data_IF_571147430505
#
_entry.id   IF_571147430505
#
_cell.length_a   1.000
_cell.length_b   1.000
_cell.length_c   1.000
_cell.angle_alpha   90.00
_cell.angle_beta   90.00
_cell.angle_gamma   90.00
#
_symmetry.space_group_name_H-M   'P 1'
#
loop_
_entity.id
_entity.type
_entity.pdbx_description
1 polymer ?
#
# COMPACT_ATOMS: atom_id res chain seq x y z
N UNK A 1 -14.00 -30.54 15.33
CA UNK A 1 -13.07 -30.65 13.78
C UNK A 1 -12.45 -29.58 14.00
N UNK A 2 -11.21 -29.98 14.36
CA UNK A 2 -9.56 -29.49 14.17
C UNK A 2 -9.03 -29.70 12.81
N UNK A 3 -9.58 -29.22 11.74
CA UNK A 3 -8.79 -28.73 10.50
C UNK A 3 -7.84 -27.77 9.87
N UNK A 4 -6.79 -28.23 10.35
CA UNK A 4 -5.66 -27.26 10.05
C UNK A 4 -5.48 -26.33 9.22
N UNK A 5 -5.96 -25.44 9.18
CA UNK A 5 -5.50 -23.91 8.31
C UNK A 5 -4.80 -24.45 6.91
N UNK A 6 -5.62 -25.21 5.60
CA UNK A 6 -5.31 -25.02 4.63
C UNK A 6 -4.14 -24.49 4.41
N UNK A 7 -2.92 -24.67 3.21
CA UNK A 7 -1.88 -23.24 2.79
C UNK A 7 -2.97 -22.34 2.02
N UNK A 8 -3.83 -23.16 1.71
CA UNK A 8 -4.87 -21.83 0.50
C UNK A 8 -5.57 -20.71 1.09
N UNK A 9 -6.26 -21.51 2.37
CA UNK A 9 -6.86 -20.67 3.51
C UNK A 9 -5.93 -19.33 3.54
N UNK A 10 -4.22 -19.42 4.09
CA UNK A 10 -3.56 -18.58 4.87
C UNK A 10 -3.69 -17.85 3.68
N UNK A 11 -2.87 -18.41 1.99
CA UNK A 11 -2.41 -17.60 1.21
C UNK A 11 -4.25 -16.49 1.01
N UNK A 12 -4.92 -17.02 1.17
CA UNK A 12 -6.42 -16.38 0.64
C UNK A 12 -6.43 -15.07 1.48
N UNK A 13 -6.44 -15.33 2.92
CA UNK A 13 -6.33 -13.77 3.79
C UNK A 13 -5.10 -13.38 3.76
N UNK A 14 -4.15 -13.82 3.30
CA UNK A 14 -3.15 -12.62 3.12
C UNK A 14 -3.07 -11.98 1.95
N UNK A 15 -3.60 -12.66 0.88
CA UNK A 15 -3.94 -11.55 -0.21
C UNK A 15 -5.08 -10.95 -0.28
N UNK A 16 -5.91 -11.20 0.80
CA UNK A 16 -7.11 -10.23 1.11
C UNK A 16 -6.41 -8.83 1.93
N UNK A 17 -6.00 -9.33 3.17
CA UNK A 17 -4.88 -8.35 3.84
C UNK A 17 -3.92 -7.27 2.78
N UNK A 18 -3.38 -7.69 1.79
CA UNK A 18 -2.81 -6.97 0.64
C UNK A 18 -3.50 -6.24 -0.02
N UNK A 19 -4.70 -6.83 -0.59
CA UNK A 19 -5.15 -6.29 -1.06
C UNK A 19 -5.87 -5.09 -0.48
N UNK A 20 -6.65 -5.26 0.48
CA UNK A 20 -7.09 -3.87 1.42
C UNK A 20 -5.68 -2.94 1.95
N UNK A 21 -4.78 -3.59 1.87
CA UNK A 21 -3.22 -2.52 2.81
C UNK A 21 -3.18 -2.09 1.09
N UNK A 22 -2.86 -2.18 -0.03
CA UNK A 22 -2.87 -1.49 -1.05
C UNK A 22 -3.35 -0.69 -1.21
N UNK A 23 -4.54 -0.97 -1.12
CA UNK A 23 -6.07 0.14 -1.58
C UNK A 23 -6.04 1.62 -0.71
N UNK A 24 -5.83 1.20 0.80
CA UNK A 24 -5.29 2.10 1.76
C UNK A 24 -4.58 3.08 1.65
N UNK A 25 -3.13 2.41 0.85
CA UNK A 25 -1.70 2.92 0.77
C UNK A 25 -1.93 3.83 -0.38
N UNK A 26 -2.67 3.26 -1.36
CA UNK A 26 -3.04 4.17 -2.85
C UNK A 26 -3.92 5.53 -2.50
N UNK A 27 -4.45 5.54 -1.57
CA UNK A 27 -5.26 6.72 -0.79
C UNK A 27 -4.44 7.49 -0.23
N UNK A 28 -3.34 7.02 1.10
CA UNK A 28 -2.88 7.70 1.46
C UNK A 28 -1.38 8.22 0.72
N UNK A 29 -0.79 7.73 -0.40
CA UNK A 29 0.03 8.68 -1.61
C UNK A 29 -0.49 9.57 -2.22
N UNK A 30 -2.20 9.40 -2.59
CA UNK A 30 -2.79 10.53 -3.11
C UNK A 30 -3.02 11.58 -1.96
N UNK A 31 -3.43 11.13 -1.07
CA UNK A 31 -3.37 12.80 0.34
C UNK A 31 -1.81 12.89 0.35
N UNK A 32 -1.00 12.65 0.07
CA UNK A 32 0.48 13.32 0.40
C UNK A 32 0.90 13.77 -0.61
N UNK A 33 0.65 13.37 -1.78
CA UNK A 33 0.73 13.93 -3.00
C UNK A 33 0.31 15.41 -3.18
N UNK A 34 -0.81 15.82 -2.85
CA UNK A 34 -2.00 16.75 -2.72
C UNK A 34 -1.59 18.09 -1.59
N UNK A 35 -0.95 17.29 -0.68
CA UNK A 35 -0.35 18.16 0.28
C UNK A 35 1.01 18.69 0.00
N UNK A 36 1.98 17.74 -0.63
CA UNK A 36 3.26 18.38 -1.28
C UNK A 36 2.66 19.63 -2.14
N UNK A 37 2.19 18.90 -3.31
CA UNK A 37 1.69 20.11 -3.92
C UNK A 37 1.84 21.41 -3.76
N UNK A 38 0.73 21.23 -2.33
CA UNK A 38 -0.06 22.54 -2.12
C UNK A 38 0.97 23.35 -1.30
N UNK A 39 2.21 22.95 -0.39
CA UNK A 39 2.70 23.31 -0.06
C UNK A 39 4.24 24.10 -1.18
N UNK A 40 4.48 23.28 -2.15
CA UNK A 40 5.27 23.43 -4.05
C UNK A 40 4.60 25.08 -4.49
N UNK A 41 3.38 24.75 -4.28
CA UNK A 41 2.88 25.98 -4.91
C UNK A 41 2.76 27.50 -4.00
N UNK A 42 2.80 27.35 -2.62
CA UNK A 42 2.51 28.39 -1.68
C UNK A 42 4.54 28.81 -2.06
N UNK A 43 5.53 27.89 -1.87
CA UNK A 43 6.84 28.21 -1.81
C UNK A 43 7.16 29.12 -3.39
N UNK A 44 6.51 28.63 -4.94
CA UNK A 44 6.61 29.32 -6.10
C UNK A 44 6.10 30.56 -5.51
N UNK A 45 5.14 30.61 -5.20
CA UNK A 45 4.00 32.38 -4.86
C UNK A 45 4.77 32.99 -3.80
N UNK A 46 5.61 32.89 -3.24
CA UNK A 46 6.13 33.11 -2.07
C UNK A 46 7.61 33.74 -2.66
N UNK A 47 8.51 32.62 -3.84
CA UNK A 47 9.78 33.58 -4.50
C UNK A 47 9.27 34.35 -5.52
N UNK A 48 8.15 34.88 -6.47
CA UNK A 48 7.32 35.11 -7.33
C UNK A 48 7.52 36.68 -6.58
N UNK A 49 7.05 36.66 -5.07
CA UNK A 49 6.07 37.84 -4.39
C UNK A 49 7.44 38.67 -3.66
N UNK A 50 8.96 37.74 -3.92
CA UNK A 50 10.11 38.62 -3.36
C UNK A 50 10.23 38.97 -1.28
N UNK A 51 8.79 37.88 -0.79
CA UNK A 51 8.65 37.92 0.42
C UNK A 51 9.94 37.56 0.91
N UNK A 52 9.89 37.49 2.67
CA UNK A 52 11.05 37.66 3.28
C UNK A 52 12.03 36.67 3.29
N UNK A 53 13.01 36.69 3.14
CA UNK A 53 13.92 35.70 2.71
C UNK A 53 14.14 34.52 4.28
N UNK A 54 13.19 34.84 5.11
CA UNK A 54 13.32 33.87 6.46
C UNK A 54 12.45 32.62 6.58
N UNK A 55 11.04 33.45 5.79
CA UNK A 55 9.69 32.84 5.41
C UNK A 55 10.22 31.57 4.67
N UNK A 56 10.69 32.32 3.48
CA UNK A 56 10.95 30.92 2.48
C UNK A 56 12.17 30.17 3.37
N UNK A 57 12.95 30.17 4.01
CA UNK A 57 13.41 29.15 4.80
C UNK A 57 13.01 28.09 5.42
N UNK A 58 12.06 28.97 6.17
CA UNK A 58 11.29 27.79 7.08
C UNK A 58 10.36 26.73 6.21
N UNK A 59 9.62 27.89 5.18
CA UNK A 59 9.04 26.57 4.39
C UNK A 59 9.89 25.32 3.14
N UNK A 60 10.94 26.34 3.41
CA UNK A 60 11.39 24.86 2.55
C UNK A 60 12.58 24.01 3.79
N UNK A 61 12.43 24.36 4.68
CA UNK A 61 12.92 23.42 5.35
C UNK A 61 11.99 22.11 5.80
N UNK A 62 10.98 22.62 6.11
CA UNK A 62 9.59 22.06 6.17
C UNK A 62 9.11 21.14 5.50
N UNK A 63 9.31 21.48 3.83
CA UNK A 63 9.13 20.81 2.87
C UNK A 63 10.34 19.20 2.46
N UNK A 64 11.40 20.41 3.11
CA UNK A 64 12.56 19.25 2.53
C UNK A 64 12.85 18.29 4.13
N UNK A 65 12.64 18.58 5.43
CA UNK A 65 12.18 17.73 6.75
C UNK A 65 12.23 16.54 6.04
N UNK A 66 13.99 15.93 6.24
CA UNK A 66 13.50 14.06 6.13
C UNK A 66 12.46 13.72 6.44
N UNK A 67 11.80 13.51 7.73
CA UNK A 67 10.69 13.28 7.35
C UNK A 67 9.40 13.01 6.35
N UNK A 68 9.29 13.95 5.66
CA UNK A 68 7.67 14.10 5.06
C UNK A 68 8.43 13.92 3.98
N UNK A 69 9.57 13.74 2.99
CA UNK A 69 10.14 13.27 1.83
C UNK A 69 10.42 11.79 1.96
N UNK A 70 11.04 11.18 3.17
CA UNK A 70 11.73 10.46 3.29
C UNK A 70 10.36 9.59 3.35
N UNK A 71 9.33 9.53 3.87
CA UNK A 71 7.94 8.91 4.64
C UNK A 71 7.61 8.78 2.79
N UNK A 72 7.21 9.99 2.21
CA UNK A 72 6.56 9.63 1.41
C UNK A 72 7.72 8.96 0.48
N UNK A 73 8.44 8.60 0.04
CA UNK A 73 9.50 7.62 -0.86
C UNK A 73 9.01 6.54 -0.26
N UNK A 74 9.54 6.43 1.19
CA UNK A 74 9.23 4.78 1.95
C UNK A 74 7.49 4.24 1.48
N UNK A 75 6.50 5.57 1.63
CA UNK A 75 4.86 4.86 1.23
C UNK A 75 4.84 4.81 -0.42
N UNK A 76 5.56 5.44 -1.26
CA UNK A 76 5.74 5.38 -2.83
C UNK A 76 6.42 3.67 -3.09
N UNK A 77 7.77 3.30 -2.42
CA UNK A 77 8.28 2.29 -2.04
C UNK A 77 7.45 1.04 -1.34
N UNK A 78 6.50 1.28 -0.76
CA UNK A 78 6.13 0.28 -0.16
C UNK A 78 4.53 0.00 -0.81
N UNK A 79 4.23 0.82 -2.03
CA UNK A 79 3.21 1.11 -2.70
C UNK A 79 3.65 -0.33 -3.88
N UNK A 80 4.69 -0.20 -4.34
CA UNK A 80 5.39 -0.61 -5.42
C UNK A 80 5.80 -2.58 -4.91
N UNK A 81 5.86 -2.59 -4.09
CA UNK A 81 6.29 -3.52 -3.64
C UNK A 81 5.04 -4.71 -3.36
N UNK A 82 3.85 -3.76 -2.56
CA UNK A 82 2.43 -4.59 -2.52
C UNK A 82 2.18 -4.74 -4.14
N UNK A 83 1.63 -3.70 -4.78
CA UNK A 83 1.57 -4.36 -6.43
C UNK A 83 2.25 -5.84 -7.14
N UNK A 84 3.50 -5.58 -6.76
CA UNK A 84 4.27 -6.97 -7.41
C UNK A 84 3.51 -8.10 -6.47
N UNK A 85 3.38 -8.18 -5.25
CA UNK A 85 3.03 -9.36 -3.95
C UNK A 85 1.43 -9.23 -4.79
N UNK A 86 0.28 -8.29 -4.66
CA UNK A 86 -1.30 -8.81 -5.34
C UNK A 86 -1.21 -9.44 -6.47
N UNK A 87 -0.30 -8.76 -7.45
CA UNK A 87 0.29 -9.50 -8.74
C UNK A 87 0.55 -11.01 -9.05
N UNK A 88 1.20 -11.36 -8.18
CA UNK A 88 1.95 -12.93 -7.55
C UNK A 88 0.87 -13.83 -7.09
N UNK A 89 0.00 -12.90 -6.22
CA UNK A 89 -0.98 -13.94 -5.41
C UNK A 89 -2.41 -13.92 -6.92
N UNK A 90 -2.39 -13.01 -7.26
CA UNK A 90 -3.45 -13.54 -8.76
C UNK A 90 -3.11 -14.10 -9.54
N UNK A 91 -1.57 -14.47 -9.99
CA UNK A 91 -1.04 -15.36 -10.70
C UNK A 91 -1.12 -16.76 -9.98
N UNK A 92 -1.11 -16.60 -9.28
CA UNK A 92 -1.32 -18.28 -8.77
C UNK A 92 -2.83 -18.51 -8.30
N UNK A 93 -3.59 -17.89 -7.87
CA UNK A 93 -5.22 -17.99 -7.79
C UNK A 93 -5.75 -18.37 -8.65
N UNK A 94 -5.59 -17.27 -9.90
CA UNK A 94 -5.88 -17.10 -11.26
C UNK A 94 -5.76 -18.21 -12.55
N UNK A 95 -4.38 -18.02 -12.92
CA UNK A 95 -3.55 -18.59 -13.89
C UNK A 95 -3.09 -19.78 -13.48
N UNK A 96 -2.45 -20.48 -12.59
CA UNK A 96 -1.44 -21.45 -12.19
C UNK A 96 -2.83 -22.53 -11.81
N UNK A 97 -3.62 -22.37 -11.19
CA UNK A 97 -4.33 -23.28 -10.15
C UNK A 97 -3.57 -23.74 -9.14
N UNK A 98 -4.72 -24.00 -8.08
CA UNK A 98 -3.68 -24.46 -6.83
C UNK A 98 -3.66 -26.33 -6.45
N UNK A 99 -3.49 -27.00 -7.77
CA UNK A 99 -3.66 -28.37 -7.96
C UNK A 99 -1.90 -29.25 -7.60
N UNK A 100 -1.12 -28.05 -7.51
CA UNK A 100 0.05 -28.52 -7.25
C UNK A 100 0.95 -28.29 -6.23
N UNK A 101 1.64 -29.05 -5.79
CA UNK A 101 2.55 -28.93 -4.40
C UNK A 101 3.57 -27.50 -4.79
N UNK A 102 4.18 -27.61 -6.31
CA UNK A 102 4.77 -26.00 -6.82
C UNK A 102 3.62 -24.73 -6.09
N UNK A 103 2.72 -24.90 -5.96
CA UNK A 103 1.75 -23.93 -6.02
C UNK A 103 1.48 -23.36 -4.52
N UNK A 104 1.90 -24.76 -3.65
CA UNK A 104 1.93 -24.17 -2.03
C UNK A 104 3.28 -23.33 -1.73
N UNK A 105 4.05 -24.20 -1.97
CA UNK A 105 5.36 -23.59 -1.72
C UNK A 105 5.35 -21.75 -2.61
N UNK A 106 4.94 -21.65 -3.19
CA UNK A 106 4.93 -20.58 -3.87
C UNK A 106 4.08 -19.72 -3.03
N UNK A 107 2.98 -20.00 -3.02
CA UNK A 107 2.19 -19.18 -1.78
C UNK A 107 2.44 -19.35 -0.38
N UNK A 108 3.32 -19.90 0.00
CA UNK A 108 3.97 -19.68 1.50
C UNK A 108 5.05 -18.61 1.28
N UNK A 109 6.15 -18.75 0.43
CA UNK A 109 7.14 -17.34 -0.16
C UNK A 109 6.33 -16.47 -0.36
N UNK A 110 5.08 -16.51 -0.93
CA UNK A 110 4.69 -14.61 -1.02
C UNK A 110 4.06 -14.29 0.42
N UNK A 111 3.33 -14.89 0.76
CA UNK A 111 2.72 -14.89 2.33
C UNK A 111 4.49 -14.50 2.92
N UNK A 112 5.20 -15.15 3.20
CA UNK A 112 6.69 -14.53 3.84
C UNK A 112 6.65 -13.03 3.22
N UNK A 113 7.20 -12.65 2.14
CA UNK A 113 7.16 -11.43 1.50
C UNK A 113 6.17 -10.67 1.50
N UNK A 114 4.85 -10.55 1.99
CA UNK A 114 4.12 -9.37 2.93
C UNK A 114 4.33 -9.53 3.98
N UNK A 115 4.38 -10.37 4.90
CA UNK A 115 4.82 -10.39 6.13
C UNK A 115 6.17 -9.54 6.60
N UNK A 116 7.59 -10.10 5.71
CA UNK A 116 8.86 -9.04 5.85
C UNK A 116 8.46 -7.55 5.44
N UNK A 117 7.72 -8.16 4.36
CA UNK A 117 7.24 -6.36 3.70
C UNK A 117 6.40 -5.12 4.69
N UNK A 118 5.81 -5.38 5.67
CA UNK A 118 5.05 -5.19 6.53
C UNK A 118 6.17 -4.80 7.61
N UNK A 119 7.38 -5.93 7.78
CA UNK A 119 7.67 -5.44 9.31
C UNK A 119 9.27 -4.33 8.92
N UNK A 120 9.44 -4.56 7.26
CA UNK A 120 10.19 -3.70 6.75
C UNK A 120 9.77 -2.60 6.87
N UNK A 121 8.83 -2.01 6.07
CA UNK A 121 8.11 -0.70 6.02
C UNK A 121 7.10 -0.02 7.23
N UNK A 122 7.10 -0.86 8.34
CA UNK A 122 6.15 -0.60 8.88
C UNK A 122 5.27 0.76 9.23
N UNK A 123 4.67 0.56 8.13
CA UNK A 123 4.00 2.00 7.77
C UNK A 123 2.58 1.51 8.34
N UNK A 124 2.12 2.75 9.52
CA UNK A 124 1.21 2.39 10.13
C UNK A 124 -0.59 2.63 9.15
N UNK A 125 -1.00 1.62 8.64
CA UNK A 125 -2.20 1.96 7.82
C UNK A 125 -3.41 2.72 8.42
N UNK A 126 -3.77 3.58 8.22
CA UNK A 126 -4.57 4.74 8.54
C UNK A 126 -6.26 3.92 8.26
N UNK A 127 -6.80 4.03 9.65
CA UNK A 127 -7.93 3.09 9.90
C UNK A 127 -9.27 4.26 9.49
N UNK A 128 -8.94 5.94 9.18
CA UNK A 128 -9.86 6.71 9.02
C UNK A 128 -10.44 6.68 7.58
N UNK A 129 -9.07 6.05 6.79
CA UNK A 129 -9.14 5.76 4.77
C UNK A 129 -9.89 4.42 4.88
N UNK A 130 -9.84 3.24 5.53
CA UNK A 130 -10.09 2.01 5.34
C UNK A 130 -11.82 2.21 5.86
N UNK A 131 -12.34 2.57 6.86
CA UNK A 131 -13.00 2.46 7.40
C UNK A 131 -14.17 3.34 6.32
N UNK A 132 -13.87 4.56 6.00
CA UNK A 132 -14.34 5.56 5.40
C UNK A 132 -14.66 4.85 3.35
N UNK A 133 -14.01 3.90 3.11
CA UNK A 133 -14.09 3.56 2.00
C UNK A 133 -14.62 1.59 1.93
N UNK A 134 -14.19 0.86 3.44
CA UNK A 134 -14.41 -0.34 3.37
C UNK A 134 -15.98 -0.68 2.26
N UNK A 135 -16.40 -0.62 2.57
CA UNK A 135 -17.73 -1.46 1.60
C UNK A 135 -17.52 -1.27 0.25
N UNK A 136 -17.15 -0.27 -0.41
CA UNK A 136 -16.71 -0.23 -1.46
C UNK A 136 -15.75 -1.24 -2.00
N UNK A 137 -14.72 -1.39 -0.96
CA UNK A 137 -13.59 -2.40 -1.50
C UNK A 137 -14.25 -4.09 -0.88
N UNK A 138 -14.57 -3.95 -0.23
CA UNK A 138 -14.88 -5.26 0.36
C UNK A 138 -16.22 -6.04 -0.93
N UNK A 139 -17.06 -4.76 -1.98
CA UNK A 139 -17.82 -5.59 -2.75
C UNK A 139 -16.86 -6.07 -3.98
N UNK A 140 -16.33 -5.21 -3.86
CA UNK A 140 -14.54 -5.29 -5.18
C UNK A 140 -13.68 -6.58 -4.79
N UNK A 141 -13.45 -7.04 -3.63
CA UNK A 141 -12.99 -7.96 -3.17
C UNK A 141 -14.01 -9.44 -3.11
N UNK A 142 -15.04 -9.44 -3.06
CA UNK A 142 -16.36 -10.57 -3.36
C UNK A 142 -16.56 -10.80 -4.35
N UNK A 143 -16.28 -9.76 -5.51
CA UNK A 143 -16.08 -10.16 -7.26
C UNK A 143 -15.18 -10.76 -7.24
N UNK A 144 -14.09 -10.28 -6.81
CA UNK A 144 -12.65 -11.05 -6.93
C UNK A 144 -12.76 -12.21 -6.77
N UNK A 145 -13.19 -12.63 -5.57
CA UNK A 145 -13.38 -14.52 -5.12
C UNK A 145 -14.23 -15.30 -5.84
N UNK A 146 -15.22 -14.36 -6.59
CA UNK A 146 -15.93 -14.95 -7.13
C UNK A 146 -15.29 -15.92 -8.58
N UNK A 147 -13.86 -14.95 -8.42
CA UNK A 147 -13.03 -15.68 -10.09
C UNK A 147 -12.66 -16.29 -9.63
N UNK A 148 -12.31 -17.03 -8.18
CA UNK A 148 -11.69 -17.80 -8.01
C UNK A 148 -12.06 -18.98 -7.45
N UNK A 149 -11.80 -19.76 -8.56
CA UNK A 149 -12.67 -21.10 -8.56
C UNK A 149 -11.29 -21.83 -7.88
#
# INVERSE_FOLDING_TARGET
NNEKPSIKKLGLNCYESAFFTKKVVDKMIFSYAIKISVFIIIYIILMIKSINIELLLVITQTLFSAEVLFYFIKLCYYKFQLDKICKEFQDIFFIRGLSNDNANVLLLNITMDYECLKSFCKIASSSKIFFKNNKEWSEEWTNLLKKIK
#
